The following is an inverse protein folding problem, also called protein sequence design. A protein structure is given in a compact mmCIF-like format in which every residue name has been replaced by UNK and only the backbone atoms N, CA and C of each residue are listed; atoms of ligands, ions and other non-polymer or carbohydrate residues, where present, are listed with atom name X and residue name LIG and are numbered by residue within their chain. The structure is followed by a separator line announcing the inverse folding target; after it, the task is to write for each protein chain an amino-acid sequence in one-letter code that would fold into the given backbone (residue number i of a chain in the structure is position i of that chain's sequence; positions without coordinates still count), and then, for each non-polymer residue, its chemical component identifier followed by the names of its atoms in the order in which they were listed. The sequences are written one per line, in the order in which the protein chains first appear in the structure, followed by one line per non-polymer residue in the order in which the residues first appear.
data_IF_318776200383
#
_entry.id   IF_318776200383
#
_cell.length_a   1.000
_cell.length_b   1.000
_cell.length_c   1.000
_cell.angle_alpha   90.00
_cell.angle_beta   90.00
_cell.angle_gamma   90.00
#
_symmetry.space_group_name_H-M   'P 1'
#
loop_
_entity.id
_entity.type
_entity.pdbx_description
1 polymer ?
#
# COMPACT_ATOMS: atom_id res chain seq x y z
N UNK A 1 -20.45 -1.66 8.31
CA UNK A 1 -19.29 -0.77 7.76
C UNK A 1 -18.03 -1.43 8.24
N UNK A 2 -16.87 -1.37 7.38
CA UNK A 2 -16.02 -2.29 7.19
C UNK A 2 -15.06 -1.75 8.46
N UNK A 3 -14.98 -2.47 9.11
CA UNK A 3 -13.72 -1.84 10.43
C UNK A 3 -12.33 -2.12 10.24
N UNK A 4 -11.14 -1.77 10.53
CA UNK A 4 -10.04 -2.41 10.78
C UNK A 4 -10.17 -3.86 11.52
N UNK A 5 -10.64 -4.25 12.41
CA UNK A 5 -10.66 -5.15 13.59
C UNK A 5 -11.42 -6.28 12.29
N UNK A 6 -11.91 -6.00 11.59
CA UNK A 6 -12.22 -7.15 10.58
C UNK A 6 -11.36 -7.69 9.65
N UNK A 7 -9.64 -7.06 9.92
CA UNK A 7 -8.90 -7.80 9.22
C UNK A 7 -7.77 -8.84 9.74
N UNK A 8 -7.94 -9.59 9.32
CA UNK A 8 -7.02 -10.46 9.77
C UNK A 8 -5.91 -10.97 8.85
N UNK A 9 -4.36 -11.28 9.11
CA UNK A 9 -3.45 -11.58 8.38
C UNK A 9 -3.66 -12.51 7.77
N UNK A 10 -4.60 -13.88 8.13
CA UNK A 10 -5.32 -15.09 7.17
C UNK A 10 -6.22 -14.46 6.42
N UNK A 11 -6.45 -13.43 6.75
CA UNK A 11 -8.30 -13.55 5.38
C UNK A 11 -7.52 -12.35 4.75
N UNK A 12 -6.36 -11.27 4.59
CA UNK A 12 -6.08 -10.35 3.85
C UNK A 12 -4.94 -10.37 3.39
N UNK A 13 -4.74 -9.83 1.68
CA UNK A 13 -4.16 -9.11 1.25
C UNK A 13 -3.60 -7.83 0.89
N UNK A 14 -2.38 -7.77 0.59
CA UNK A 14 -1.54 -6.73 0.59
C UNK A 14 -1.84 -6.32 -1.08
N UNK A 15 -2.26 -5.29 -1.51
CA UNK A 15 -1.98 -4.90 -3.09
C UNK A 15 -1.07 -3.40 -3.28
N UNK A 16 -0.45 -3.47 -3.80
CA UNK A 16 0.23 -2.51 -4.27
C UNK A 16 0.20 -1.76 -5.93
N UNK A 17 -0.07 -0.65 -6.33
CA UNK A 17 -0.14 -0.31 -7.73
C UNK A 17 0.29 0.86 -7.93
N UNK A 18 1.08 0.66 -9.09
CA UNK A 18 1.90 1.32 -9.57
C UNK A 18 3.09 2.24 -8.29
N UNK A 19 4.08 1.67 -7.65
CA UNK A 19 4.85 2.04 -7.02
C UNK A 19 5.72 2.54 -7.45
N UNK A 20 5.88 3.37 -8.86
CA UNK A 20 7.46 3.10 -9.53
C UNK A 20 8.10 4.56 -9.35
N UNK A 21 9.14 4.91 -9.54
CA UNK A 21 10.47 5.80 -9.66
C UNK A 21 9.31 7.12 -10.06
N UNK A 22 9.33 6.99 -11.34
CA UNK A 22 8.19 7.94 -12.16
C UNK A 22 6.79 8.27 -11.51
N UNK A 23 6.12 7.14 -11.17
CA UNK A 23 4.70 8.14 -10.34
C UNK A 23 5.39 8.78 -9.00
N UNK A 24 5.62 8.12 -8.06
CA UNK A 24 6.22 8.97 -6.75
C UNK A 24 6.50 10.47 -7.20
N UNK A 25 7.15 10.86 -8.37
CA UNK A 25 7.53 12.14 -8.71
C UNK A 25 6.57 13.21 -9.00
N UNK A 26 5.10 12.38 -9.42
CA UNK A 26 3.69 12.76 -9.84
C UNK A 26 3.04 13.21 -8.46
N UNK A 27 3.10 12.57 -7.36
CA UNK A 27 2.62 12.81 -6.48
C UNK A 27 3.29 14.19 -5.65
N UNK A 28 2.60 15.29 -6.40
CA UNK A 28 2.77 16.69 -6.27
C UNK A 28 2.63 17.38 -4.90
N UNK A 29 1.31 16.99 -4.14
CA UNK A 29 1.03 16.78 -2.57
C UNK A 29 2.00 16.95 -1.78
N UNK A 30 3.06 16.43 -2.34
CA UNK A 30 4.15 15.20 -1.85
C UNK A 30 5.78 16.13 -1.19
N UNK A 31 5.69 16.72 -0.36
CA UNK A 31 7.43 17.42 -0.43
C UNK A 31 8.69 16.19 -0.59
N UNK A 32 9.64 16.44 -0.55
CA UNK A 32 10.98 15.32 -0.94
C UNK A 32 10.76 14.05 0.65
N UNK A 33 10.54 15.11 1.54
CA UNK A 33 10.59 14.28 2.90
C UNK A 33 9.22 13.49 2.76
N UNK A 34 8.34 13.81 2.53
CA UNK A 34 7.01 12.71 2.58
C UNK A 34 7.41 12.00 1.83
N UNK A 35 7.81 11.93 0.37
CA UNK A 35 8.10 10.81 -0.42
C UNK A 35 9.20 9.99 0.29
N UNK A 36 10.64 10.29 0.67
CA UNK A 36 11.24 9.30 1.45
C UNK A 36 10.13 8.90 2.85
N UNK A 37 9.20 9.45 3.29
CA UNK A 37 8.50 8.64 4.33
C UNK A 37 7.87 7.52 3.91
N UNK A 38 6.84 8.06 2.54
CA UNK A 38 6.03 6.87 1.85
C UNK A 38 6.85 5.78 1.49
N UNK A 39 8.18 5.96 1.17
CA UNK A 39 9.09 4.57 0.68
C UNK A 39 9.39 3.92 1.86
N UNK A 40 9.40 4.53 3.24
CA UNK A 40 9.79 4.02 4.61
C UNK A 40 8.38 3.17 4.82
N UNK A 41 7.15 3.52 4.50
CA UNK A 41 6.03 3.10 5.16
C UNK A 41 5.32 1.97 3.97
N UNK A 42 5.87 1.74 2.77
CA UNK A 42 5.34 1.33 1.73
C UNK A 42 6.20 0.09 1.69
N UNK A 43 7.38 0.04 1.71
CA UNK A 43 8.48 -1.13 2.24
C UNK A 43 8.50 -1.61 3.25
N UNK A 44 7.76 -0.69 4.56
CA UNK A 44 7.49 -1.66 5.92
C UNK A 44 6.53 -2.40 6.22
N UNK A 45 5.24 -2.11 5.54
CA UNK A 45 4.32 -2.69 5.29
C UNK A 45 4.34 -3.95 4.18
N UNK A 46 5.29 -4.17 3.21
CA UNK A 46 5.94 -5.09 2.29
C UNK A 46 6.26 -6.46 2.91
N UNK A 47 7.26 -5.81 4.15
CA UNK A 47 7.91 -6.80 4.87
C UNK A 47 7.57 -7.30 5.94
N UNK A 48 6.49 -6.32 6.66
CA UNK A 48 5.33 -6.80 7.61
C UNK A 48 4.35 -7.70 7.10
N UNK A 49 3.45 -7.78 5.74
CA UNK A 49 3.06 -8.94 4.82
C UNK A 49 3.59 -9.93 4.63
N UNK A 50 5.09 -10.18 4.37
CA UNK A 50 6.08 -10.90 3.84
C UNK A 50 5.91 -11.76 5.22
N UNK A 51 6.45 -11.18 6.04
CA UNK A 51 6.64 -11.95 7.68
C UNK A 51 5.12 -12.59 8.10
N UNK A 52 4.43 -11.87 7.78
CA UNK A 52 3.03 -12.18 8.11
C UNK A 52 1.97 -13.57 7.78
N UNK A 53 2.71 -13.92 6.27
CA UNK A 53 2.60 -14.96 5.38
C UNK A 53 1.33 -14.60 4.50
N UNK A 54 0.87 -13.02 4.31
CA UNK A 54 -0.32 -12.52 3.54
C UNK A 54 0.42 -12.48 2.21
N UNK A 55 -0.46 -12.71 1.52
CA UNK A 55 -0.26 -12.61 -0.34
C UNK A 55 -0.17 -11.15 -0.11
N UNK A 56 0.57 -10.84 -0.89
CA UNK A 56 1.35 -9.54 -2.10
C UNK A 56 0.79 -9.92 -3.77
N UNK A 57 0.14 -8.99 -3.85
CA UNK A 57 0.33 -8.39 -5.64
C UNK A 57 0.65 -7.06 -5.76
N UNK A 58 1.34 -7.07 -6.74
CA UNK A 58 2.45 -5.98 -6.83
C UNK A 58 1.65 -5.76 -8.58
N UNK A 59 2.02 -4.44 -9.32
CA UNK A 59 1.48 -4.02 -10.49
C UNK A 59 2.32 -3.15 -10.40
N UNK A 60 2.40 -2.40 -12.30
CA UNK A 60 3.27 -1.79 -13.06
C UNK A 60 2.51 -1.39 -14.30
N UNK A 61 2.61 -0.14 -14.62
CA UNK A 61 1.96 0.62 -15.73
C UNK A 61 3.31 0.99 -16.53
N UNK A 62 3.61 0.71 -17.93
CA UNK A 62 4.48 1.97 -19.12
C UNK A 62 5.85 1.38 -18.17
N UNK A 63 6.56 0.84 -18.09
CA UNK A 63 7.77 0.70 -17.08
C UNK A 63 8.48 0.89 -17.23
N UNK A 64 8.75 1.11 -19.10
CA UNK A 64 9.66 1.21 -20.25
C UNK A 64 9.57 2.76 -20.66
N UNK A 65 8.44 3.46 -19.96
CA UNK A 65 7.89 4.99 -20.65
C UNK A 65 8.34 5.68 -19.14
N UNK A 66 7.86 7.07 -18.82
CA UNK A 66 7.89 7.88 -17.54
C UNK A 66 7.71 7.31 -16.64
N UNK A 67 7.06 6.33 -16.07
CA UNK A 67 6.62 5.81 -15.01
C UNK A 67 7.84 5.25 -14.53
N UNK A 68 8.58 4.05 -15.35
CA UNK A 68 9.62 3.46 -15.06
C UNK A 68 8.97 2.50 -13.65
N UNK A 69 10.23 1.39 -13.55
CA UNK A 69 10.08 0.34 -12.82
C UNK A 69 9.54 0.59 -11.63
N UNK A 70 9.48 -0.18 -10.80
CA UNK A 70 8.60 -0.57 -9.13
C UNK A 70 10.00 0.26 -8.25
N UNK A 71 9.20 1.10 -6.97
CA UNK A 71 10.40 1.60 -6.53
C UNK A 71 11.73 0.49 -5.61
N UNK A 72 12.78 0.44 -6.05
CA UNK A 72 13.74 -0.48 -5.66
C UNK A 72 14.11 -1.00 -3.89
N UNK A 73 13.03 -0.22 -3.71
CA UNK A 73 12.69 -0.87 -1.91
C UNK A 73 12.10 -1.72 -2.33
N UNK A 74 11.06 -2.12 -3.14
CA UNK A 74 10.43 -3.02 -3.47
C UNK A 74 10.52 -4.12 -3.61
N UNK A 75 11.39 -3.76 -5.02
CA UNK A 75 12.47 -5.34 -5.12
C UNK A 75 13.27 -5.65 -4.33
N UNK A 76 13.80 -4.91 -3.61
CA UNK A 76 15.02 -5.51 -2.31
C UNK A 76 13.91 -6.17 -1.31
N UNK A 77 12.99 -5.78 -0.97
CA UNK A 77 11.78 -6.05 -0.10
C UNK A 77 11.34 -7.67 -0.50
N UNK A 78 10.90 -7.78 -1.50
CA UNK A 78 9.89 -8.46 -1.93
C UNK A 78 10.52 -9.27 -3.33
N UNK A 79 11.54 -9.34 -3.61
CA UNK A 79 12.22 -10.18 -4.65
C UNK A 79 11.42 -11.25 -5.90
N UNK A 80 10.46 -12.04 -5.24
CA UNK A 80 10.05 -12.86 -5.78
C UNK A 80 8.61 -12.41 -6.41
N UNK A 81 7.65 -11.75 -5.25
CA UNK A 81 7.15 -10.96 -5.57
C UNK A 81 6.96 -9.63 -6.73
N UNK A 82 7.93 -9.25 -6.67
CA UNK A 82 8.60 -8.54 -8.15
C UNK A 82 8.87 -8.92 -9.26
N UNK A 83 9.03 -10.25 -8.57
CA UNK A 83 9.85 -10.81 -10.14
C UNK A 83 8.14 -11.04 -11.06
N UNK A 84 7.09 -11.81 -9.88
CA UNK A 84 5.64 -11.85 -10.69
C UNK A 84 4.64 -10.64 -10.39
N UNK A 85 5.26 -9.63 -10.52
CA UNK A 85 4.29 -8.66 -10.42
C UNK A 85 3.38 -8.08 -12.05
N UNK A 86 1.91 -7.79 -12.08
CA UNK A 86 1.47 -7.74 -13.19
C UNK A 86 1.97 -6.31 -13.55
N UNK A 87 2.03 -6.46 -14.85
CA UNK A 87 3.06 -5.36 -15.69
C UNK A 87 1.89 -5.24 -17.24
N UNK A 88 1.17 -3.82 -16.33
CA UNK A 88 0.12 -3.37 -17.48
C UNK A 88 0.46 -2.73 -18.47
N UNK A 89 0.16 -2.19 -19.72
CA UNK A 89 0.36 -1.44 -20.80
C UNK A 89 -0.72 -0.59 -21.16
N UNK A 90 -0.35 0.16 -20.08
CA UNK A 90 -1.35 1.46 -20.14
C UNK A 90 -2.64 1.51 -19.59
N UNK A 91 -3.06 0.59 -19.17
CA UNK A 91 -4.68 0.56 -18.91
C UNK A 91 -4.99 1.36 -17.05
N UNK A 92 -5.41 2.38 -17.24
CA UNK A 92 -5.29 3.04 -16.23
C UNK A 92 -5.79 3.21 -14.99
N UNK A 93 -7.11 2.16 -14.99
CA UNK A 93 -7.87 1.51 -14.02
C UNK A 93 -7.08 0.27 -14.25
N UNK A 94 -6.13 -0.15 -12.80
CA UNK A 94 -5.58 -1.86 -12.74
C UNK A 94 -6.76 -2.47 -12.70
N UNK A 95 -7.78 -2.60 -12.62
CA UNK A 95 -8.48 -3.26 -12.10
C UNK A 95 -9.44 -4.07 -13.78
N UNK A 96 -9.24 -2.89 -14.70
CA UNK A 96 -9.89 -3.24 -16.06
C UNK A 96 -8.88 -4.40 -16.98
N UNK A 97 -7.43 -4.16 -16.17
CA UNK A 97 -6.63 -5.23 -16.40
C UNK A 97 -7.01 -6.76 -16.26
N UNK A 98 -7.39 -7.83 -16.74
CA UNK A 98 -8.04 -8.96 -16.59
C UNK A 98 -6.37 -9.50 -15.45
N UNK A 99 -5.53 -9.34 -16.12
CA UNK A 99 -4.55 -10.27 -15.41
C UNK A 99 -4.22 -9.92 -14.34
N UNK A 100 -4.07 -8.33 -13.57
CA UNK A 100 -4.03 -7.72 -12.02
C UNK A 100 -5.53 -8.15 -11.39
N UNK A 101 -6.39 -8.34 -12.05
CA UNK A 101 -8.00 -8.73 -11.49
C UNK A 101 -7.48 -10.13 -11.17
N UNK A 102 -7.33 -10.82 -11.73
CA UNK A 102 -7.35 -12.18 -11.81
C UNK A 102 -5.86 -12.51 -10.46
N UNK A 103 -4.69 -11.88 -10.56
CA UNK A 103 -3.35 -12.01 -9.54
C UNK A 103 -4.28 -11.77 -8.79
N UNK A 104 -5.24 -10.64 -7.93
CA UNK A 104 -5.67 -10.46 -6.83
C UNK A 104 -6.84 -11.33 -6.31
N UNK A 105 -7.72 -12.05 -7.01
CA UNK A 105 -8.57 -12.68 -6.84
C UNK A 105 -8.14 -14.09 -6.64
N UNK A 106 -6.99 -14.43 -7.43
CA UNK A 106 -6.12 -15.77 -7.11
C UNK A 106 -5.56 -15.78 -5.34
N UNK A 107 -5.25 -14.38 -5.11
CA UNK A 107 -4.86 -14.62 -3.70
C UNK A 107 -5.88 -15.55 -2.54
N UNK A 108 -6.71 -15.83 -2.91
CA UNK A 108 -8.57 -16.10 -2.32
C UNK A 108 -8.72 -15.20 -0.88
N UNK A 109 -8.49 -14.35 -1.02
CA UNK A 109 -8.31 -13.61 0.10
C UNK A 109 -9.85 -12.43 -0.06
N UNK A 110 -10.60 -12.06 1.33
CA UNK A 110 -11.75 -11.53 0.68
C UNK A 110 -11.52 -10.02 1.23
N UNK A 111 -10.32 -9.69 2.32
CA UNK A 111 -10.24 -8.19 2.91
C UNK A 111 -8.83 -7.89 1.73
N UNK A 112 -8.88 -6.54 1.23
CA UNK A 112 -7.73 -5.95 0.87
C UNK A 112 -7.28 -4.63 1.45
N UNK A 113 -5.87 -4.70 1.29
CA UNK A 113 -5.29 -3.43 2.12
C UNK A 113 -4.70 -3.45 0.42
N UNK A 114 -5.08 -1.61 0.57
CA UNK A 114 -5.06 -1.32 -0.75
C UNK A 114 -3.80 0.09 -0.67
N UNK A 115 -2.72 0.54 -1.41
CA UNK A 115 -1.66 1.79 -1.78
C UNK A 115 -2.02 2.00 -3.41
N UNK A 116 -1.45 2.93 -3.65
CA UNK A 116 -1.51 3.33 -5.06
C UNK A 116 -0.63 4.96 -5.18
N UNK A 117 0.22 4.86 -6.13
CA UNK A 117 0.75 6.04 -6.63
C UNK A 117 0.34 6.08 -8.36
N UNK A 118 -0.81 7.17 -8.68
CA UNK A 118 -1.22 8.72 -7.35
C UNK A 118 -2.83 7.95 -6.91
N UNK A 119 -2.75 8.02 -5.95
CA UNK A 119 -3.86 8.03 -4.93
C UNK A 119 -4.91 8.09 -5.74
N UNK A 120 -5.17 9.28 -6.67
CA UNK A 120 -6.47 10.23 -7.50
C UNK A 120 -6.84 9.41 -8.83
N UNK A 121 -5.45 8.50 -9.08
CA UNK A 121 -5.21 7.72 -10.78
C UNK A 121 -5.19 6.17 -10.61
N UNK A 122 -4.34 5.63 -9.67
CA UNK A 122 -4.14 4.30 -9.63
C UNK A 122 -4.72 3.81 -8.33
N UNK A 123 -5.09 4.47 -7.42
CA UNK A 123 -5.46 3.88 -6.04
C UNK A 123 -7.12 3.58 -6.08
N UNK A 124 -7.53 4.94 -6.14
CA UNK A 124 -9.25 4.90 -6.01
C UNK A 124 -10.29 4.49 -7.46
N UNK A 125 -9.81 4.31 -8.43
CA UNK A 125 -10.88 4.04 -9.66
C UNK A 125 -10.10 1.91 -9.13
N UNK A 126 -9.18 1.48 -9.11
CA UNK A 126 -9.25 -0.11 -8.50
C UNK A 126 -9.93 -0.45 -7.56
N UNK A 127 -9.56 0.61 -6.66
CA UNK A 127 -10.36 0.20 -5.10
C UNK A 127 -11.92 0.73 -5.26
N UNK A 128 -12.51 0.87 -5.80
CA UNK A 128 -13.90 1.33 -6.06
C UNK A 128 -14.31 -0.33 -6.90
N UNK A 129 -13.64 -0.43 -7.70
CA UNK A 129 -13.87 -1.59 -8.59
C UNK A 129 -13.60 -2.40 -7.58
N UNK A 130 -12.87 -2.57 -6.73
CA UNK A 130 -12.69 -4.33 -5.96
C UNK A 130 -13.81 -3.93 -4.91
N UNK A 131 -14.24 -2.94 -4.53
CA UNK A 131 -15.61 -2.66 -3.49
C UNK A 131 -16.53 -3.31 -4.38
N UNK A 132 -16.50 -2.99 -5.85
CA UNK A 132 -17.95 -2.96 -6.32
C UNK A 132 -18.34 -4.84 -6.94
N UNK A 133 -17.47 -5.43 -6.66
CA UNK A 133 -17.08 -7.02 -6.97
C UNK A 133 -17.15 -7.69 -5.64
N UNK A 134 -17.41 -6.60 -4.43
CA UNK A 134 -17.54 -6.92 -3.21
C UNK A 134 -16.41 -7.37 -1.87
N UNK A 135 -14.90 -7.53 -2.46
CA UNK A 135 -14.09 -7.08 -1.74
C UNK A 135 -14.20 -6.13 -0.09
N UNK A 136 -13.82 -6.31 0.34
CA UNK A 136 -13.61 -5.49 1.71
C UNK A 136 -12.66 -4.76 1.06
N UNK A 137 -12.27 -3.49 1.20
CA UNK A 137 -11.24 -2.63 0.94
C UNK A 137 -11.06 -1.53 2.13
N UNK A 138 -9.07 -1.43 2.51
CA UNK A 138 -9.04 -0.71 3.29
C UNK A 138 -8.03 0.40 2.12
N UNK A 139 -8.22 1.60 2.16
CA UNK A 139 -7.10 2.23 1.41
C UNK A 139 -6.37 2.91 2.55
N UNK A 140 -4.54 2.67 1.84
CA UNK A 140 -3.48 2.96 3.25
C UNK A 140 -2.96 4.43 2.53
N UNK A 141 -3.26 5.34 3.13
CA UNK A 141 -3.04 6.84 2.67
C UNK A 141 -1.42 7.53 2.69
N UNK A 142 -1.02 6.74 3.99
CA UNK A 142 0.61 7.34 3.74
C UNK A 142 1.44 6.23 2.96
N UNK A 143 0.94 5.38 2.01
CA UNK A 143 2.06 4.76 1.60
C UNK A 143 1.45 5.20 -0.34
N UNK A 144 -0.20 6.39 -0.05
CA UNK A 144 -0.47 6.51 -1.03
C UNK A 144 0.09 8.42 -1.44
N UNK A 145 -0.13 9.24 -3.00
CA UNK A 145 0.18 10.33 -2.77
C UNK A 145 -0.41 10.24 -3.78
N UNK A 146 -1.47 12.03 -4.19
CA UNK A 146 -1.96 12.47 -5.24
C UNK A 146 -1.42 13.29 -5.86
N UNK A 147 -1.96 13.90 -7.07
CA UNK A 147 -1.39 14.89 -8.36
C UNK A 147 -0.78 16.21 -7.58
N UNK A 148 -2.13 16.40 -6.25
CA UNK A 148 -2.26 17.52 -5.96
C UNK A 148 -2.95 17.45 -4.78
N UNK A 149 -3.08 17.97 -3.51
CA UNK A 149 -3.61 18.35 -2.24
C UNK A 149 -5.15 18.32 -2.42
N UNK A 150 -6.24 18.56 -2.99
CA UNK A 150 -7.21 18.62 -3.56
C UNK A 150 -7.88 17.08 -4.20
N UNK A 151 -6.31 16.37 -4.89
CA UNK A 151 -6.76 15.44 -5.65
C UNK A 151 -6.70 14.48 -4.31
N UNK A 152 -6.12 14.67 -3.53
CA UNK A 152 -5.88 13.71 -2.35
C UNK A 152 -7.07 13.61 -1.54
N UNK A 153 -7.73 14.94 -1.49
CA UNK A 153 -9.06 15.82 -0.43
C UNK A 153 -10.18 14.74 -0.92
N UNK A 154 -10.44 15.18 -2.29
CA UNK A 154 -11.61 14.40 -3.09
C UNK A 154 -11.15 12.80 -3.05
N UNK A 155 -10.06 12.36 -3.19
CA UNK A 155 -9.66 10.84 -3.22
C UNK A 155 -10.41 10.22 -2.52
N UNK A 156 -9.87 10.76 -0.83
CA UNK A 156 -10.58 10.38 0.41
C UNK A 156 -12.14 10.53 0.38
N UNK A 157 -12.45 11.71 -0.17
CA UNK A 157 -13.87 11.81 -0.24
C UNK A 157 -14.93 10.67 -0.48
N UNK A 158 -14.32 10.36 -1.61
CA UNK A 158 -14.65 9.17 -3.10
C UNK A 158 -14.42 8.21 -1.97
N UNK A 159 -13.50 7.57 -1.56
CA UNK A 159 -13.52 6.05 -1.12
C UNK A 159 -14.44 6.53 0.39
N UNK A 160 -14.27 6.85 1.25
CA UNK A 160 -15.06 7.29 1.94
C UNK A 160 -16.90 7.20 1.59
N UNK A 161 -17.34 8.00 0.72
CA UNK A 161 -18.48 7.85 -0.10
C UNK A 161 -19.12 6.35 -0.78
N UNK A 162 -17.94 5.33 -0.65
CA UNK A 162 -18.28 4.24 -1.75
C UNK A 162 -17.92 3.49 -0.63
N UNK A 163 -17.71 3.73 1.11
CA UNK A 163 -17.96 2.74 2.38
C UNK A 163 -16.94 1.93 2.06
N UNK A 164 -15.42 2.93 1.74
CA UNK A 164 -13.96 2.41 2.36
C UNK A 164 -13.36 3.37 3.10
N UNK A 165 -12.92 2.65 3.81
CA UNK A 165 -12.16 3.42 5.06
C UNK A 165 -10.76 3.64 4.42
N UNK A 166 -10.37 4.58 4.89
CA UNK A 166 -8.55 5.02 4.92
C UNK A 166 -8.28 4.85 5.98
N UNK A 167 -7.24 4.35 6.16
CA UNK A 167 -6.00 4.58 7.17
C UNK A 167 -4.67 4.84 6.79
N UNK A 168 -3.83 4.91 7.92
CA UNK A 168 -2.26 4.67 7.76
C UNK A 168 -1.87 3.38 8.12
N UNK A 169 -0.62 3.09 7.79
CA UNK A 169 -0.02 1.73 7.81
C UNK A 169 0.05 1.39 9.10
N UNK A 170 0.63 2.45 10.35
CA UNK A 170 0.97 2.30 11.68
C UNK A 170 0.04 1.57 12.27
N UNK A 171 -1.20 2.31 12.31
CA UNK A 171 -2.62 1.62 13.07
C UNK A 171 -3.39 0.17 12.36
N UNK A 172 -3.04 0.54 10.96
CA UNK A 172 -3.29 -1.22 10.22
C UNK A 172 -2.82 -2.02 10.94
N UNK A 173 -1.00 -2.20 10.64
CA UNK A 173 -0.50 -2.85 11.27
C UNK A 173 -0.65 -3.65 12.50
N UNK A 174 -1.22 -2.70 13.65
CA UNK A 174 -1.13 -2.69 15.00
C UNK A 174 -2.31 -3.64 15.13
N UNK A 175 -3.71 -3.01 14.15
CA UNK A 175 -4.77 -3.97 14.18
C UNK A 175 -4.48 -5.19 13.45
N UNK A 176 -3.74 -5.65 13.20
CA UNK A 176 -2.99 -7.12 12.30
C UNK A 176 -2.56 -7.99 13.05
N UNK A 177 -1.71 -6.76 14.16
CA UNK A 177 -0.65 -7.81 14.86
C UNK A 177 -1.65 -8.40 16.21
N UNK A 178 -2.62 -7.57 16.72
CA UNK A 178 -3.33 -7.53 17.84
C UNK A 178 -2.99 -7.77 18.95
N UNK A 179 -1.21 -8.43 19.52
CA UNK A 179 -0.54 -8.80 20.03
C UNK A 179 0.92 -8.37 19.49
N UNK A 180 1.85 -7.50 20.49
CA UNK A 180 3.09 -7.62 20.15
C UNK A 180 3.96 -8.67 20.29
N UNK A 181 3.55 -9.88 20.67
CA UNK A 181 4.13 -11.36 21.13
C UNK A 181 4.05 -12.14 19.90
N UNK A 182 3.32 -11.59 18.76
CA UNK A 182 2.86 -11.86 17.30
C UNK A 182 4.25 -12.09 16.48
N UNK A 183 5.11 -13.23 15.87
CA UNK A 183 5.93 -13.62 15.17
C UNK A 183 6.24 -12.57 14.36
N UNK A 184 5.17 -12.11 13.52
CA UNK A 184 5.27 -10.67 12.43
C UNK A 184 5.79 -9.72 13.36
N UNK A 185 6.02 -9.20 14.52
CA UNK A 185 6.27 -8.02 15.50
C UNK A 185 7.48 -7.37 14.63
N UNK A 186 8.74 -8.60 14.48
CA UNK A 186 9.66 -8.07 14.36
C UNK A 186 9.85 -6.90 13.29
N UNK A 187 9.07 -7.15 12.07
CA UNK A 187 8.89 -6.15 11.33
C UNK A 187 8.24 -4.72 11.51
N UNK A 188 7.63 -4.62 12.78
CA UNK A 188 7.04 -3.71 13.01
C UNK A 188 8.13 -2.90 14.16
N UNK A 189 8.62 -3.40 14.98
CA UNK A 189 9.66 -3.09 15.56
C UNK A 189 10.96 -2.03 14.73
N UNK A 190 11.14 -2.98 13.98
CA UNK A 190 12.64 -2.72 12.70
C UNK A 190 12.11 -1.11 12.51
N UNK A 191 10.64 -1.37 11.84
CA UNK A 191 10.38 0.32 11.43
C UNK A 191 9.99 1.40 12.77
N UNK A 192 9.81 1.38 13.88
CA UNK A 192 9.55 1.81 14.74
C UNK A 192 11.31 2.46 15.18
N UNK A 193 12.36 1.36 15.04
CA UNK A 193 13.58 1.72 14.77
C UNK A 193 14.09 2.96 13.93
N UNK A 194 13.33 2.54 12.64
CA UNK A 194 13.92 3.37 11.14
C UNK A 194 13.48 4.74 11.61
N UNK A 195 12.38 5.04 12.28
CA UNK A 195 11.67 6.14 12.45
C UNK A 195 12.14 7.19 13.50
N UNK A 196 13.43 6.25 14.50
CA UNK A 196 13.67 6.77 15.64
C UNK A 196 12.94 6.92 16.89
N UNK A 197 11.85 6.58 16.63
CA UNK A 197 10.51 6.24 18.14
C UNK A 197 11.26 5.29 18.86
N UNK A 198 12.29 4.44 18.87
CA UNK A 198 13.21 3.77 19.97
C UNK A 198 14.15 4.97 20.58
N UNK A 199 14.42 5.47 19.76
CA UNK A 199 15.29 6.75 20.70
C UNK A 199 14.64 7.54 21.23
N UNK A 200 13.60 8.17 20.88
CA UNK A 200 12.64 8.63 21.78
C UNK A 200 12.10 8.24 23.32
N UNK A 201 12.12 6.76 23.26
CA UNK A 201 11.70 6.17 24.68
C UNK A 201 13.05 6.04 25.28
N UNK A 202 14.25 6.07 24.42
CA UNK A 202 15.43 5.92 25.61
C UNK A 202 15.96 7.45 25.92
N UNK A 203 15.99 9.13 25.66
CA UNK A 203 15.49 10.16 25.80
C UNK A 203 16.38 10.72 24.91
N UNK A 204 16.43 9.80 23.18
CA UNK A 204 17.07 10.69 22.35
C UNK A 204 16.20 11.72 21.95
N UNK A 205 17.36 12.34 21.12
CA UNK A 205 16.45 13.17 19.90
C UNK A 205 16.01 13.03 18.91
N UNK A 206 14.89 13.23 18.41
CA UNK A 206 14.58 12.58 17.21
C UNK A 206 15.28 13.88 16.39
N UNK A 207 15.99 13.35 15.28
CA UNK A 207 15.93 14.49 14.05
C UNK A 207 15.16 14.93 13.00
#
# INVERSE_FOLDING_TARGET
MIQPSDFHTTDTALVLVDHQVGTITWAGELNTVQRDQLKTYVTFIAKFAKAAGMPIVLTSSLETEAQGLLLPELQTALPDEYAKRVKRDGVINAWDDPNFADAVRATGKKNLLMGGLTTDVCLVPPALSAAKEGFNVIALTDISGACTKRGAENSVSLLHAAGIPTMTVTPMVTSLLGNYKNPASGAFFELMGSLGILTLMQGGDVL
#
